data_IF_337304295837
#
_entry.id   IF_337304295837
#
_cell.length_a   1.000
_cell.length_b   1.000
_cell.length_c   1.000
_cell.angle_alpha   90.00
_cell.angle_beta   90.00
_cell.angle_gamma   90.00
#
_symmetry.space_group_name_H-M   'P 1'
#
loop_
_entity.id
_entity.type
_entity.pdbx_description
1 polymer ?
#
# COMPACT_ATOMS: atom_id res chain seq x y z
N UNK A 1 9.01 -6.53 -24.40
CA UNK A 1 8.30 -6.60 -23.11
C UNK A 1 9.16 -8.24 -22.55
N UNK A 2 10.20 -8.05 -22.10
CA UNK A 2 10.77 -9.96 -21.88
C UNK A 2 10.24 -10.30 -20.45
N UNK A 3 9.57 -11.21 -20.48
CA UNK A 3 9.18 -11.87 -19.17
C UNK A 3 10.59 -12.28 -18.41
N UNK A 4 10.36 -11.80 -16.97
CA UNK A 4 11.56 -12.35 -16.13
C UNK A 4 12.06 -13.58 -16.09
N UNK A 5 12.95 -14.54 -16.47
CA UNK A 5 13.06 -15.72 -16.57
C UNK A 5 12.87 -16.67 -15.22
N UNK A 6 13.17 -15.95 -14.07
CA UNK A 6 13.47 -16.52 -12.85
C UNK A 6 12.12 -16.61 -11.79
N UNK A 7 10.63 -16.24 -12.30
CA UNK A 7 9.56 -16.75 -11.51
C UNK A 7 9.42 -18.26 -11.86
N UNK A 8 9.74 -19.16 -11.28
CA UNK A 8 9.02 -20.46 -11.33
C UNK A 8 8.48 -21.06 -10.03
N UNK A 9 7.27 -21.67 -10.47
CA UNK A 9 6.01 -21.83 -9.29
C UNK A 9 6.62 -23.17 -8.81
N UNK A 10 5.76 -23.46 -8.10
CA UNK A 10 6.17 -24.67 -7.30
C UNK A 10 5.02 -25.64 -7.62
N UNK A 11 4.09 -25.51 -8.58
CA UNK A 11 3.17 -26.35 -9.26
C UNK A 11 3.21 -26.26 -10.49
N UNK A 12 2.90 -26.93 -11.32
CA UNK A 12 3.27 -27.60 -12.63
C UNK A 12 2.43 -26.77 -13.70
N UNK A 13 1.31 -25.96 -13.27
CA UNK A 13 0.52 -24.99 -13.97
C UNK A 13 1.48 -24.02 -14.92
N UNK A 14 0.64 -23.49 -16.11
CA UNK A 14 1.26 -22.28 -16.85
C UNK A 14 1.07 -21.18 -16.32
N UNK A 15 1.74 -20.57 -16.52
CA UNK A 15 1.95 -19.07 -16.04
C UNK A 15 1.22 -18.37 -16.87
N UNK A 16 0.13 -17.60 -16.65
CA UNK A 16 -0.89 -16.80 -16.78
C UNK A 16 -0.11 -15.37 -17.36
N UNK A 17 0.40 -14.41 -17.61
CA UNK A 17 0.65 -13.20 -17.70
C UNK A 17 -0.46 -12.16 -16.82
N UNK A 18 -0.38 -11.71 -16.47
CA UNK A 18 -1.34 -10.61 -15.90
C UNK A 18 -0.32 -9.32 -15.48
N UNK A 19 -0.94 -7.74 -16.16
CA UNK A 19 -0.55 -7.09 -15.93
C UNK A 19 -1.54 -5.63 -15.24
N UNK A 20 -0.71 -4.71 -14.44
CA UNK A 20 -1.40 -3.80 -14.11
C UNK A 20 -1.84 -2.42 -14.82
N UNK A 21 -2.87 -2.26 -15.01
CA UNK A 21 -2.83 -1.39 -16.41
C UNK A 21 -3.39 0.59 -16.05
N UNK A 22 -3.77 0.59 -14.42
CA UNK A 22 -3.95 2.06 -14.03
C UNK A 22 -3.97 0.97 -12.82
N UNK A 23 -3.84 2.50 -11.64
CA UNK A 23 -3.56 2.77 -10.14
C UNK A 23 -4.15 3.92 -9.44
N UNK A 24 -5.05 3.36 -8.69
CA UNK A 24 -5.38 5.36 -8.18
C UNK A 24 -5.14 4.91 -6.28
N UNK A 25 -5.23 6.10 -5.54
CA UNK A 25 -5.09 5.57 -4.19
C UNK A 25 -5.44 6.70 -3.37
N UNK A 26 -5.96 6.48 -2.74
CA UNK A 26 -6.38 7.22 -1.79
C UNK A 26 -6.43 6.75 -0.06
N UNK A 27 -5.07 7.64 0.79
CA UNK A 27 -4.46 7.13 2.00
C UNK A 27 -4.05 8.26 2.89
N UNK A 28 -4.21 8.02 4.09
CA UNK A 28 -3.80 9.25 4.95
C UNK A 28 -2.35 9.57 4.89
N UNK A 29 -1.59 9.12 4.02
CA UNK A 29 -0.36 9.85 4.09
C UNK A 29 -0.44 10.12 2.26
N UNK A 30 -1.19 10.29 1.73
CA UNK A 30 -0.85 10.37 -0.22
C UNK A 30 -2.86 10.29 -0.47
N UNK A 31 -3.02 11.31 -1.10
CA UNK A 31 -4.24 11.29 -2.04
C UNK A 31 -4.21 10.80 -3.57
N UNK A 32 -3.05 10.77 -3.80
CA UNK A 32 -2.52 10.87 -5.28
C UNK A 32 -1.12 9.85 -5.34
N UNK A 33 -1.20 8.96 -6.39
CA UNK A 33 0.36 7.92 -6.26
C UNK A 33 1.39 8.70 -6.56
N UNK A 34 1.81 9.26 -6.51
CA UNK A 34 3.25 10.47 -6.28
C UNK A 34 3.34 10.66 -4.97
N UNK A 35 2.58 11.14 -4.31
CA UNK A 35 2.38 11.56 -3.05
C UNK A 35 2.53 10.01 -1.62
N UNK A 36 1.44 9.59 -1.76
CA UNK A 36 2.03 8.17 -1.54
C UNK A 36 3.05 7.22 -1.11
N UNK A 37 3.31 7.22 -2.56
CA UNK A 37 4.18 6.81 -2.96
C UNK A 37 5.56 7.28 -1.86
N UNK A 38 6.07 8.17 -2.58
CA UNK A 38 7.14 9.42 -2.01
C UNK A 38 7.15 9.23 -0.14
N UNK A 39 5.38 9.18 0.08
CA UNK A 39 5.44 8.74 1.87
C UNK A 39 5.71 7.33 2.56
N UNK A 40 5.66 6.61 1.65
CA UNK A 40 6.23 5.41 1.75
C UNK A 40 7.56 4.92 1.81
N UNK A 41 8.31 5.44 0.78
CA UNK A 41 9.89 5.27 0.31
C UNK A 41 10.27 6.10 1.69
N UNK A 42 9.74 7.13 1.88
CA UNK A 42 10.42 8.11 3.02
C UNK A 42 10.61 7.37 4.34
N UNK A 43 9.18 6.08 4.44
CA UNK A 43 9.23 5.68 5.42
C UNK A 43 8.19 6.66 6.56
N UNK A 44 7.38 7.75 6.17
CA UNK A 44 6.84 8.20 6.80
C UNK A 44 5.29 7.69 7.25
N UNK A 45 4.94 7.54 8.43
CA UNK A 45 3.90 6.97 9.15
C UNK A 45 2.82 7.85 8.97
N UNK A 46 1.54 7.23 8.45
CA UNK A 46 -0.04 7.94 8.48
C UNK A 46 -0.61 7.87 9.55
N UNK A 47 -0.41 6.88 10.43
CA UNK A 47 -1.09 6.96 11.81
C UNK A 47 -0.92 7.99 12.58
N UNK A 48 -1.87 8.81 13.10
CA UNK A 48 -2.14 9.67 14.30
C UNK A 48 -2.91 9.69 15.20
N UNK A 49 -2.87 10.85 16.27
CA UNK A 49 -3.88 10.44 17.43
C UNK A 49 -5.38 10.68 17.17
N UNK A 50 -6.67 9.79 17.48
CA UNK A 50 -8.09 10.15 16.92
C UNK A 50 -8.36 11.25 18.04
N UNK A 51 -8.63 12.24 16.52
CA UNK A 51 -9.30 13.25 16.65
C UNK A 51 -10.82 13.42 16.33
N UNK A 52 -11.53 12.72 16.24
CA UNK A 52 -13.02 12.31 15.63
C UNK A 52 -13.53 12.86 17.10
N UNK A 53 -13.39 12.36 18.32
CA UNK A 53 -13.99 12.05 19.26
C UNK A 53 -12.96 12.41 20.84
N UNK A 54 -13.67 11.87 21.79
CA UNK A 54 -12.93 12.33 23.58
C UNK A 54 -12.40 11.28 23.11
N UNK A 55 -11.17 10.94 23.82
CA UNK A 55 -10.59 9.11 24.27
C UNK A 55 -10.07 9.55 25.56
N UNK A 56 -10.43 9.96 26.31
CA UNK A 56 -9.81 10.27 27.66
C UNK A 56 -10.39 8.81 28.14
N UNK A 57 -11.42 8.12 28.28
CA UNK A 57 -11.82 7.20 29.27
C UNK A 57 -11.04 5.82 28.49
N UNK A 58 -10.17 6.06 27.45
CA UNK A 58 -9.79 4.86 26.38
C UNK A 58 -8.35 4.83 26.87
N UNK A 59 -8.15 3.26 26.77
CA UNK A 59 -6.86 2.50 26.84
C UNK A 59 -5.83 2.77 25.66
N UNK A 60 -6.59 3.35 24.43
CA UNK A 60 -6.32 3.20 22.96
C UNK A 60 -6.58 4.99 22.72
N UNK A 61 -5.93 5.15 21.93
CA UNK A 61 -6.20 6.88 21.74
C UNK A 61 -5.58 6.53 20.00
N UNK A 62 -5.45 5.45 19.42
CA UNK A 62 -4.95 5.47 18.04
C UNK A 62 -5.73 4.19 17.33
#
# INVERSE_FOLDING_TARGET
>A
MRLNPHIRHATGLPVRRVVITGLGVLAPNGNDLASFWESIVAGRSAAGLVTQFDTDEFASKI
#
